data_IF_767107326806
#
_entry.id   IF_767107326806
#
_cell.length_a   1.000
_cell.length_b   1.000
_cell.length_c   1.000
_cell.angle_alpha   90.00
_cell.angle_beta   90.00
_cell.angle_gamma   90.00
#
_symmetry.space_group_name_H-M   'P 1'
#
loop_
_entity.id
_entity.type
_entity.pdbx_description
1 polymer ?
#
# COMPACT_ATOMS: atom_id res chain seq x y z
N UNK A 1 18.33 -33.22 -49.93
CA UNK A 1 17.44 -31.64 -49.61
C UNK A 1 16.48 -32.12 -48.02
N UNK A 2 16.72 -32.07 -47.11
CA UNK A 2 16.18 -32.56 -45.57
C UNK A 2 15.68 -30.87 -45.32
N UNK A 3 14.07 -30.86 -45.27
CA UNK A 3 13.21 -30.05 -44.70
C UNK A 3 13.73 -29.81 -43.52
N UNK A 4 14.93 -28.65 -43.09
CA UNK A 4 13.97 -28.46 -41.45
C UNK A 4 13.64 -27.87 -41.09
N UNK A 5 12.27 -28.18 -40.34
CA UNK A 5 11.35 -27.15 -39.86
C UNK A 5 12.10 -25.92 -39.57
N UNK A 6 11.10 -25.07 -39.27
CA UNK A 6 11.19 -23.57 -39.02
C UNK A 6 10.83 -23.35 -37.18
N UNK A 7 12.31 -23.61 -37.16
CA UNK A 7 11.86 -23.48 -35.30
C UNK A 7 11.77 -22.15 -35.15
N UNK A 8 11.68 -20.89 -35.82
CA UNK A 8 11.62 -19.62 -35.34
C UNK A 8 10.10 -19.05 -35.35
N UNK A 9 9.33 -20.01 -35.77
CA UNK A 9 7.80 -20.01 -35.78
C UNK A 9 7.10 -19.93 -34.53
N UNK A 10 7.68 -21.57 -33.81
CA UNK A 10 7.23 -21.98 -32.50
C UNK A 10 7.71 -21.03 -31.36
N UNK A 11 8.98 -19.75 -31.45
CA UNK A 11 9.00 -19.10 -30.14
C UNK A 11 8.43 -17.90 -30.02
N UNK A 12 7.71 -17.79 -31.26
CA UNK A 12 6.02 -16.39 -31.22
C UNK A 12 5.25 -16.44 -30.56
N UNK A 13 4.83 -17.52 -29.53
CA UNK A 13 3.75 -17.84 -29.46
C UNK A 13 3.68 -18.24 -27.52
N UNK A 14 5.37 -18.21 -26.67
CA UNK A 14 4.86 -18.31 -25.59
C UNK A 14 4.98 -17.12 -24.86
N UNK A 15 3.60 -17.02 -24.18
CA UNK A 15 2.64 -16.03 -23.62
C UNK A 15 3.42 -15.06 -22.44
N UNK A 16 2.72 -14.07 -22.47
CA UNK A 16 3.91 -13.02 -21.48
C UNK A 16 4.31 -13.22 -20.20
N UNK A 17 3.56 -14.35 -19.66
CA UNK A 17 3.42 -14.93 -18.25
C UNK A 17 4.91 -16.42 -18.54
N UNK A 18 4.82 -16.87 -19.88
CA UNK A 18 5.39 -18.02 -19.74
C UNK A 18 7.15 -17.73 -19.72
N UNK A 19 7.37 -16.27 -20.73
CA UNK A 19 8.31 -16.04 -20.54
C UNK A 19 8.90 -15.21 -19.00
N UNK A 20 7.85 -14.66 -18.27
CA UNK A 20 8.24 -13.93 -17.00
C UNK A 20 8.20 -15.04 -15.85
N UNK A 21 7.55 -16.53 -16.21
CA UNK A 21 7.88 -17.57 -15.42
C UNK A 21 9.17 -18.33 -15.60
N UNK A 22 9.91 -18.49 -16.78
CA UNK A 22 11.27 -18.44 -17.27
C UNK A 22 12.43 -17.73 -17.00
N UNK A 23 12.38 -16.19 -16.65
CA UNK A 23 13.01 -15.64 -16.30
C UNK A 23 13.81 -15.59 -15.17
N UNK A 24 15.26 -15.11 -15.15
CA UNK A 24 15.75 -15.23 -14.00
C UNK A 24 15.09 -14.97 -12.37
N UNK A 25 14.31 -13.81 -12.42
CA UNK A 25 13.41 -13.58 -11.53
C UNK A 25 11.98 -14.93 -11.42
N UNK A 26 11.73 -15.08 -11.88
CA UNK A 26 10.85 -16.38 -11.60
C UNK A 26 11.23 -17.57 -11.45
N UNK A 27 12.38 -18.02 -11.80
CA UNK A 27 13.33 -18.80 -11.25
C UNK A 27 13.92 -18.50 -9.59
N UNK A 28 14.12 -17.68 -9.30
CA UNK A 28 14.46 -17.38 -8.11
C UNK A 28 13.42 -16.95 -7.11
N UNK A 29 12.31 -16.88 -6.92
CA UNK A 29 10.97 -16.64 -6.94
C UNK A 29 10.54 -18.18 -6.42
N UNK A 30 10.62 -19.11 -7.42
CA UNK A 30 10.17 -20.34 -7.11
C UNK A 30 11.69 -20.97 -6.18
N UNK A 31 12.24 -20.70 -5.96
CA UNK A 31 13.32 -21.15 -5.02
C UNK A 31 13.54 -20.20 -3.38
N UNK A 32 13.00 -19.53 -3.59
CA UNK A 32 12.53 -18.79 -2.32
C UNK A 32 11.33 -19.32 -1.43
N UNK A 33 11.52 -19.77 -0.66
CA UNK A 33 9.91 -20.04 0.08
C UNK A 33 9.26 -19.00 1.11
N UNK A 34 10.18 -18.56 1.16
CA UNK A 34 9.64 -16.47 1.79
C UNK A 34 9.22 -16.09 0.87
N UNK A 35 9.24 -16.09 -0.01
CA UNK A 35 8.89 -15.19 -1.16
C UNK A 35 7.06 -16.01 -2.14
N UNK A 36 7.34 -17.18 -1.62
CA UNK A 36 6.28 -18.34 -1.52
C UNK A 36 5.29 -17.71 -1.12
N UNK A 37 5.57 -17.98 -0.05
CA UNK A 37 4.42 -18.06 1.67
C UNK A 37 4.35 -16.23 1.70
N UNK A 38 5.25 -15.54 1.78
CA UNK A 38 4.58 -14.19 1.52
C UNK A 38 3.47 -13.89 0.36
N UNK A 39 3.51 -13.95 -1.18
CA UNK A 39 2.76 -13.83 -1.75
C UNK A 39 1.95 -14.65 -1.51
N UNK A 40 1.52 -15.86 -1.70
CA UNK A 40 0.42 -16.51 -1.20
C UNK A 40 -0.44 -15.90 -0.30
N UNK A 41 0.19 -15.45 1.20
CA UNK A 41 -0.85 -14.28 1.74
C UNK A 41 -0.77 -13.18 1.61
N UNK A 42 -0.06 -12.61 0.55
CA UNK A 42 -0.40 -11.23 1.01
C UNK A 42 -1.65 -11.33 -0.51
N UNK A 43 -1.49 -12.56 -1.42
CA UNK A 43 -2.52 -12.30 -2.82
C UNK A 43 -4.05 -13.31 -1.99
N UNK A 44 -4.31 -13.92 -0.81
CA UNK A 44 -4.74 -14.32 -0.11
C UNK A 44 -5.58 -13.01 0.55
N UNK A 45 -5.29 -12.52 1.76
CA UNK A 45 -5.62 -11.62 1.90
C UNK A 45 -6.41 -10.29 0.72
N UNK A 46 -5.70 -10.04 -0.09
CA UNK A 46 -6.01 -8.87 -1.04
C UNK A 46 -7.10 -9.32 -1.68
N UNK A 47 -7.33 -11.34 -2.10
CA UNK A 47 -8.24 -11.37 -2.77
C UNK A 47 -9.57 -11.33 -1.38
N UNK A 48 -8.93 -11.51 -0.51
CA UNK A 48 -10.31 -11.68 0.57
C UNK A 48 -10.63 -10.57 0.93
N UNK A 49 -10.17 -9.33 0.91
CA UNK A 49 -10.28 -8.50 0.84
C UNK A 49 -10.87 -7.31 -0.10
N UNK A 50 -10.97 -8.23 -1.46
CA UNK A 50 -11.90 -7.54 -2.99
C UNK A 50 -13.32 -8.22 -3.10
N UNK A 51 -13.17 -9.72 -2.58
CA UNK A 51 -14.08 -10.57 -2.15
C UNK A 51 -14.66 -10.15 -0.99
N UNK A 52 -14.56 -9.69 -0.42
CA UNK A 52 -15.22 -9.27 1.11
C UNK A 52 -17.21 -9.24 1.44
N UNK A 53 -17.65 -8.94 -0.11
CA UNK A 53 -19.06 -8.44 -0.24
C UNK A 53 -19.50 -9.94 -0.25
N UNK A 54 -18.82 -11.37 -0.63
CA UNK A 54 -19.15 -12.18 -1.27
C UNK A 54 -18.30 -13.11 -0.09
N UNK A 55 -17.81 -13.30 0.61
CA UNK A 55 -16.84 -14.04 1.53
C UNK A 55 -17.71 -13.59 2.84
N UNK A 56 -18.21 -12.24 3.01
CA UNK A 56 -18.51 -12.13 4.42
C UNK A 56 -19.57 -12.64 4.90
N UNK A 57 -20.20 -13.39 5.71
CA UNK A 57 -21.54 -14.16 6.17
C UNK A 57 -22.55 -12.97 6.37
N UNK A 58 -21.72 -11.65 7.30
CA UNK A 58 -22.60 -10.62 7.60
C UNK A 58 -21.95 -9.18 6.68
N UNK A 59 -22.86 -8.20 6.79
CA UNK A 59 -22.95 -6.93 6.20
C UNK A 59 -22.65 -6.36 8.03
N UNK A 60 -21.65 -5.81 7.91
CA UNK A 60 -21.29 -5.11 9.35
C UNK A 60 -21.61 -4.02 9.21
N UNK A 61 -21.89 -3.30 7.96
CA UNK A 61 -22.02 -1.82 8.18
C UNK A 61 -23.46 -1.88 7.90
N UNK A 62 -24.23 -2.39 8.13
CA UNK A 62 -25.66 -2.39 7.28
C UNK A 62 -26.53 -2.37 8.97
N UNK A 63 -27.09 -1.16 9.08
CA UNK A 63 -27.85 -1.29 10.46
C UNK A 63 -29.11 -2.24 10.61
N UNK A 64 -29.51 -1.93 9.19
CA UNK A 64 -31.12 -2.77 9.43
C UNK A 64 -31.00 -4.66 9.44
N UNK A 65 -29.71 -5.37 9.46
CA UNK A 65 -28.91 -6.12 9.89
C UNK A 65 -28.07 -6.57 11.00
N UNK A 66 -27.78 -5.34 11.93
CA UNK A 66 -27.55 -5.80 12.69
C UNK A 66 -28.43 -5.47 14.80
N UNK A 67 -27.98 -6.66 15.09
CA UNK A 67 -28.85 -7.03 16.21
C UNK A 67 -27.67 -7.01 17.51
N UNK A 68 -27.58 -5.79 17.89
CA UNK A 68 -26.65 -5.56 18.91
C UNK A 68 -26.91 -6.66 20.53
N UNK A 69 -28.17 -7.98 20.02
CA UNK A 69 -28.22 -8.60 21.51
C UNK A 69 -27.49 -9.52 20.96
N UNK A 70 -26.53 -9.41 19.71
CA UNK A 70 -25.58 -10.60 19.46
C UNK A 70 -24.38 -9.83 20.31
N UNK A 71 -24.28 -8.78 20.88
CA UNK A 71 -23.04 -8.10 21.56
C UNK A 71 -21.89 -8.91 22.35
N UNK A 72 -20.55 -9.45 21.71
CA UNK A 72 -19.73 -9.68 22.98
C UNK A 72 -19.55 -11.00 22.78
N UNK A 73 -20.41 -11.89 21.74
CA UNK A 73 -20.76 -13.12 21.84
C UNK A 73 -19.09 -13.79 21.52
N UNK A 74 -18.68 -14.58 22.14
CA UNK A 74 -17.28 -15.74 22.33
C UNK A 74 -17.44 -16.35 21.05
N UNK A 75 -15.51 -16.49 20.02
CA UNK A 75 -15.33 -16.83 19.38
C UNK A 75 -16.03 -18.55 18.98
N UNK A 76 -16.44 -19.19 18.15
CA UNK A 76 -17.26 -20.46 18.20
C UNK A 76 -18.16 -20.88 19.34
N UNK A 77 -19.16 -19.82 19.72
CA UNK A 77 -19.77 -19.88 20.65
C UNK A 77 -21.27 -19.12 19.89
N UNK A 78 -22.14 -20.09 20.95
CA UNK A 78 -23.85 -19.66 20.32
C UNK A 78 -23.91 -18.43 21.13
N UNK A 79 -24.59 -17.39 21.06
CA UNK A 79 -25.20 -16.19 21.48
C UNK A 79 -26.03 -16.84 22.56
N UNK A 80 -26.18 -16.50 23.80
CA UNK A 80 -27.17 -16.93 24.62
C UNK A 80 -28.73 -16.52 24.67
N UNK A 81 -28.89 -15.68 23.68
CA UNK A 81 -30.51 -14.71 23.15
C UNK A 81 -30.71 -14.86 21.55
N UNK A 82 -29.87 -15.28 20.73
CA UNK A 82 -30.08 -15.14 19.52
C UNK A 82 -29.84 -16.67 19.05
N UNK A 83 -29.15 -17.48 19.37
CA UNK A 83 -28.58 -18.95 18.80
C UNK A 83 -27.70 -19.10 17.67
N UNK A 84 -27.32 -17.20 17.65
CA UNK A 84 -26.36 -17.48 16.06
C UNK A 84 -24.91 -17.96 16.83
N UNK A 85 -24.03 -18.07 15.84
CA UNK A 85 -22.62 -18.77 16.19
C UNK A 85 -22.05 -17.74 15.27
N UNK A 86 -20.54 -17.16 16.00
CA UNK A 86 -19.73 -16.34 14.62
C UNK A 86 -18.50 -17.46 15.30
N UNK A 87 -17.38 -16.74 14.07
CA UNK A 87 -16.49 -17.90 13.66
C UNK A 87 -14.93 -17.10 14.88
N UNK A 88 -15.41 -15.79 14.62
CA UNK A 88 -14.20 -15.12 15.36
C UNK A 88 -14.99 -14.27 16.58
N UNK A 89 -15.97 -14.13 17.11
CA UNK A 89 -16.84 -13.89 18.10
C UNK A 89 -17.70 -12.46 17.33
N UNK A 90 -18.11 -11.86 18.20
CA UNK A 90 -18.95 -10.55 17.81
C UNK A 90 -18.23 -9.37 18.67
N UNK A 91 -18.27 -7.75 18.21
CA UNK A 91 -17.94 -6.47 18.79
C UNK A 91 -18.93 -6.10 19.66
N UNK A 92 -19.14 -5.02 20.14
CA UNK A 92 -19.63 -4.18 21.09
C UNK A 92 -21.32 -3.92 20.60
N UNK A 93 -21.07 -4.02 19.36
CA UNK A 93 -22.16 -3.68 18.09
C UNK A 93 -22.78 -4.61 17.67
N UNK A 94 -22.51 -6.35 18.26
CA UNK A 94 -23.12 -7.25 17.56
C UNK A 94 -22.73 -7.45 16.27
N UNK A 95 -21.51 -6.52 15.75
CA UNK A 95 -20.83 -6.97 14.43
C UNK A 95 -19.81 -8.48 14.35
N UNK A 96 -20.05 -9.04 13.37
CA UNK A 96 -18.96 -10.31 13.39
C UNK A 96 -17.86 -9.62 13.08
N UNK A 97 -17.04 -10.08 13.82
CA UNK A 97 -15.46 -10.15 14.01
C UNK A 97 -14.64 -10.66 12.61
N UNK A 98 -15.32 -11.75 12.16
CA UNK A 98 -14.68 -11.80 10.95
C UNK A 98 -15.01 -11.13 9.72
N UNK A 99 -16.42 -10.35 9.41
CA UNK A 99 -16.82 -9.60 8.40
C UNK A 99 -16.29 -8.28 8.66
N UNK A 100 -15.91 -7.82 9.64
CA UNK A 100 -14.96 -6.44 9.85
C UNK A 100 -13.72 -6.36 9.76
N UNK A 101 -13.49 -7.42 9.81
CA UNK A 101 -11.77 -8.17 9.74
C UNK A 101 -11.81 -7.51 7.42
N UNK A 102 -12.47 -8.52 7.14
CA UNK A 102 -12.74 -8.32 5.71
C UNK A 102 -12.42 -7.04 4.99
N UNK A 103 -13.81 -6.26 5.29
CA UNK A 103 -14.11 -4.57 4.87
C UNK A 103 -13.24 -4.10 5.71
N UNK A 104 -12.47 -4.10 6.89
CA UNK A 104 -11.35 -3.34 7.20
C UNK A 104 -9.90 -3.39 6.41
N UNK A 105 -9.55 -5.01 6.30
CA UNK A 105 -8.62 -5.19 5.13
C UNK A 105 -8.77 -4.14 3.80
N UNK A 106 -10.15 -4.37 3.30
CA UNK A 106 -9.75 -3.34 2.00
C UNK A 106 -10.12 -1.86 2.21
N UNK A 107 -10.09 -1.27 3.29
CA UNK A 107 -10.20 -0.11 3.78
C UNK A 107 -8.14 0.13 3.55
N UNK A 108 -7.94 -0.31 4.80
CA UNK A 108 -6.57 -0.50 4.79
C UNK A 108 -5.57 -0.83 3.84
N UNK A 109 -5.68 -1.83 2.65
CA UNK A 109 -5.19 -1.86 1.26
C UNK A 109 -5.57 -0.32 0.13
N UNK A 110 -6.85 0.05 0.54
CA UNK A 110 -6.90 0.88 -0.47
C UNK A 110 -6.66 1.98 -0.02
N UNK A 111 -6.59 2.76 1.18
CA UNK A 111 -5.23 3.94 1.91
C UNK A 111 -4.05 3.92 1.11
N UNK A 112 -3.49 2.49 1.70
CA UNK A 112 -1.99 2.67 1.74
C UNK A 112 -1.85 2.59 -0.18
N UNK A 113 -2.73 1.84 -0.60
CA UNK A 113 -2.16 1.82 -2.27
C UNK A 113 -2.32 2.95 -2.87
N UNK A 114 -3.91 3.89 -2.10
CA UNK A 114 -4.21 4.94 -3.08
C UNK A 114 -2.56 6.26 -2.15
N UNK A 115 -2.15 6.50 -1.08
CA UNK A 115 -1.30 6.93 -0.76
C UNK A 115 0.33 7.18 -1.25
N UNK A 116 0.57 5.43 -1.02
CA UNK A 116 1.87 5.35 -1.72
C UNK A 116 1.66 5.53 -3.60
N UNK A 117 0.53 5.40 -4.39
CA UNK A 117 0.60 6.04 -5.31
C UNK A 117 0.83 7.39 -5.51
N UNK A 118 0.05 8.12 -4.49
CA UNK A 118 0.14 9.78 -4.71
C UNK A 118 1.45 10.24 -4.60
N UNK A 119 2.49 9.57 -2.96
CA UNK A 119 3.87 9.77 -2.87
C UNK A 119 4.39 9.72 -4.12
N UNK A 120 4.32 8.53 -4.79
CA UNK A 120 4.97 8.11 -5.67
C UNK A 120 5.33 9.03 -6.86
N UNK A 121 3.84 9.60 -7.59
CA UNK A 121 3.66 10.66 -8.32
C UNK A 121 4.24 11.61 -8.40
N UNK A 122 4.17 12.72 -7.24
CA UNK A 122 4.42 13.28 -6.52
C UNK A 122 5.93 13.55 -6.48
N UNK A 123 7.05 11.99 -5.93
CA UNK A 123 7.90 12.43 -5.52
C UNK A 123 8.53 12.02 -7.12
N UNK A 124 7.98 11.18 -8.24
CA UNK A 124 8.98 11.20 -9.03
C UNK A 124 9.12 12.14 -10.32
N UNK A 125 7.45 13.08 -9.94
CA UNK A 125 7.67 14.39 -10.59
C UNK A 125 8.43 14.97 -10.63
N UNK A 126 8.63 15.73 -9.13
CA UNK A 126 9.24 16.63 -8.45
C UNK A 126 10.65 16.38 -8.48
N UNK A 127 11.40 14.39 -8.09
CA UNK A 127 12.33 14.16 -8.45
C UNK A 127 13.02 14.45 -9.59
N UNK A 128 12.47 14.14 -10.65
CA UNK A 128 12.73 14.40 -12.23
C UNK A 128 12.97 15.32 -12.40
N UNK A 129 11.73 16.32 -12.11
CA UNK A 129 11.93 18.09 -12.50
C UNK A 129 13.28 18.38 -11.49
N UNK A 130 13.68 18.21 -10.39
CA UNK A 130 14.67 18.56 -9.51
C UNK A 130 16.07 17.82 -9.84
N UNK A 131 16.24 17.22 -10.47
CA UNK A 131 17.60 15.96 -11.24
C UNK A 131 17.67 16.37 -12.93
N UNK A 132 16.65 17.21 -13.51
CA UNK A 132 17.01 17.12 -15.06
C UNK A 132 17.34 18.84 -14.84
N UNK A 133 16.39 19.50 -14.33
CA UNK A 133 16.76 21.15 -14.09
C UNK A 133 17.51 21.65 -14.05
N UNK A 134 17.47 21.08 -12.72
CA UNK A 134 19.28 21.98 -11.56
C UNK A 134 19.08 23.14 -11.19
N UNK A 135 20.00 23.38 -10.48
CA UNK A 135 20.09 25.09 -9.98
C UNK A 135 19.18 25.47 -8.94
N UNK A 136 18.56 26.70 -9.16
CA UNK A 136 17.81 27.12 -7.75
C UNK A 136 16.24 26.61 -7.68
N UNK A 137 15.77 25.82 -8.70
CA UNK A 137 15.07 24.91 -8.92
C UNK A 137 15.06 23.38 -8.28
N UNK A 138 15.98 22.82 -8.26
CA UNK A 138 16.00 21.62 -7.60
C UNK A 138 16.74 22.20 -6.28
N UNK A 139 17.58 23.39 -5.54
CA UNK A 139 17.36 23.99 -3.83
C UNK A 139 16.36 24.05 -3.62
N UNK A 140 15.08 24.28 -4.27
CA UNK A 140 14.40 25.09 -3.51
C UNK A 140 12.93 23.46 -3.07
N UNK A 141 13.26 22.52 -4.30
CA UNK A 141 12.59 21.03 -4.37
C UNK A 141 13.69 20.47 -2.95
N UNK A 142 14.65 20.33 -2.96
CA UNK A 142 15.06 19.99 -2.00
C UNK A 142 14.97 20.37 -0.51
N UNK A 143 15.10 21.83 -0.50
CA UNK A 143 14.88 21.96 0.51
C UNK A 143 13.72 22.26 1.45
N UNK A 144 12.40 22.01 0.56
CA UNK A 144 11.75 21.49 1.36
C UNK A 144 11.76 20.66 1.69
N UNK A 145 11.80 19.56 0.82
CA UNK A 145 11.85 17.89 1.67
C UNK A 145 12.75 17.92 2.38
N UNK A 146 13.69 18.57 2.28
CA UNK A 146 15.23 18.68 3.70
C UNK A 146 14.27 18.95 5.49
N UNK A 147 13.42 20.13 5.35
CA UNK A 147 12.67 20.68 6.32
C UNK A 147 11.24 20.07 6.77
N UNK A 148 10.75 19.34 5.57
CA UNK A 148 9.97 17.96 5.78
C UNK A 148 10.36 17.08 6.36
N UNK A 149 11.87 16.46 6.42
CA UNK A 149 12.33 15.63 6.87
C UNK A 149 13.04 15.64 8.18
N UNK A 150 12.88 16.63 8.94
CA UNK A 150 13.11 17.27 10.33
C UNK A 150 12.16 16.76 10.84
N UNK A 151 10.73 16.85 10.25
CA UNK A 151 9.65 16.28 11.29
C UNK A 151 9.62 14.71 11.51
N UNK A 152 8.60 13.67 11.95
CA UNK A 152 8.81 12.72 11.91
C UNK A 152 7.05 12.53 11.27
N UNK A 153 7.25 11.69 10.09
CA UNK A 153 6.36 11.26 8.79
C UNK A 153 4.76 11.11 9.58
N UNK A 154 4.88 10.68 10.69
CA UNK A 154 3.20 10.64 11.49
C UNK A 154 2.96 11.49 11.63
N UNK A 155 3.76 12.82 12.63
CA UNK A 155 3.31 13.87 13.48
C UNK A 155 2.81 14.80 11.59
N UNK A 156 3.71 14.70 11.14
CA UNK A 156 3.08 16.03 9.63
C UNK A 156 1.59 14.91 9.32
N UNK A 157 1.85 14.02 8.88
CA UNK A 157 0.58 13.51 8.60
C UNK A 157 -0.68 13.78 9.53
N UNK A 158 -0.48 13.10 10.82
CA UNK A 158 -1.16 13.91 11.76
C UNK A 158 -1.88 15.59 11.96
N UNK A 159 -0.58 16.14 11.52
CA UNK A 159 -0.95 18.06 11.37
C UNK A 159 -2.05 18.18 9.95
N UNK A 160 -1.55 17.35 9.34
CA UNK A 160 -2.62 17.29 8.09
C UNK A 160 -3.92 16.93 7.77
N UNK A 161 -3.91 15.62 8.37
CA UNK A 161 -5.18 15.12 9.09
C UNK A 161 -6.28 16.63 10.02
N UNK A 162 -5.16 16.84 10.86
CA UNK A 162 -5.76 17.66 11.92
C UNK A 162 -6.66 18.87 11.18
N UNK A 163 -5.59 19.52 10.14
CA UNK A 163 -6.21 21.03 9.51
C UNK A 163 -7.00 20.86 8.67
N UNK A 164 -6.49 19.63 7.93
CA UNK A 164 -8.18 19.18 6.90
C UNK A 164 -9.22 18.55 7.36
N UNK A 165 -9.25 17.92 8.76
CA UNK A 165 -10.57 17.86 9.79
C UNK A 165 -11.16 19.12 9.77
N UNK A 166 -10.31 19.88 10.54
CA UNK A 166 -10.67 21.24 11.21
C UNK A 166 -11.51 22.24 10.43
N UNK A 167 -11.10 22.48 8.90
CA UNK A 167 -11.76 23.15 7.63
C UNK A 167 -12.94 22.47 7.31
N UNK A 168 -12.98 21.14 7.42
CA UNK A 168 -13.92 20.16 6.76
C UNK A 168 -15.15 20.22 7.56
N UNK A 169 -16.65 20.50 6.81
CA UNK A 169 -17.25 21.04 7.56
C UNK A 169 -18.44 19.61 8.38
N UNK A 170 -18.97 19.56 9.77
CA UNK A 170 -19.31 18.12 10.38
C UNK A 170 -19.78 17.35 9.74
N UNK A 171 -21.13 17.77 8.53
CA UNK A 171 -21.58 16.64 7.72
C UNK A 171 -20.68 15.65 7.13
N UNK A 172 -19.30 16.35 6.34
CA UNK A 172 -18.82 15.61 4.75
C UNK A 172 -17.42 15.02 5.83
N UNK A 173 -17.26 15.53 7.59
CA UNK A 173 -16.05 14.66 8.29
C UNK A 173 -16.05 13.28 8.02
N UNK A 174 -16.97 12.12 8.24
CA UNK A 174 -16.47 10.57 7.85
C UNK A 174 -16.54 10.38 6.60
N UNK A 175 -17.22 11.02 5.57
CA UNK A 175 -17.23 10.94 3.93
C UNK A 175 -15.62 11.49 3.51
N UNK A 176 -14.70 12.43 4.35
CA UNK A 176 -13.82 12.61 3.55
C UNK A 176 -12.61 12.47 4.13
N UNK A 177 -13.04 11.76 5.18
CA UNK A 177 -11.67 11.22 6.41
C UNK A 177 -10.64 10.25 5.70
N UNK A 178 -11.19 9.05 4.72
CA UNK A 178 -10.31 8.33 3.90
C UNK A 178 -9.66 8.89 3.00
N UNK A 179 -10.48 10.00 2.16
CA UNK A 179 -9.24 11.02 1.29
C UNK A 179 -8.18 11.94 2.28
N UNK A 180 -8.72 12.67 2.93
CA UNK A 180 -7.60 13.34 3.92
C UNK A 180 -6.50 12.46 4.18
N UNK A 181 -7.13 11.13 4.54
CA UNK A 181 -5.94 10.06 5.47
C UNK A 181 -4.51 9.56 4.27
N UNK A 182 -5.66 9.88 2.97
CA UNK A 182 -4.42 9.43 1.44
C UNK A 182 -3.94 10.44 1.48
N UNK A 183 -4.67 11.56 1.62
CA UNK A 183 -3.33 12.98 1.19
C UNK A 183 -2.48 13.07 2.59
N UNK A 184 -2.87 12.98 3.82
CA UNK A 184 -2.09 13.10 4.86
C UNK A 184 -0.34 12.03 4.82
N UNK A 185 -0.97 10.63 4.41
CA UNK A 185 0.40 9.59 4.40
C UNK A 185 1.03 10.02 3.15
N UNK A 186 0.13 10.26 1.88
CA UNK A 186 1.11 11.22 0.83
C UNK A 186 2.00 11.82 0.45
N UNK A 187 1.42 13.00 1.29
CA UNK A 187 2.31 14.30 1.18
C UNK A 187 3.39 14.09 1.95
N UNK A 188 2.74 12.81 3.28
CA UNK A 188 4.04 13.16 4.02
C UNK A 188 5.47 11.89 3.47
N UNK A 189 5.14 11.19 2.79
CA UNK A 189 6.26 10.09 1.56
C UNK A 189 6.48 10.50 0.53
N UNK A 190 6.13 11.60 -0.24
CA UNK A 190 7.02 11.57 -1.73
C UNK A 190 8.44 12.40 -1.49
N UNK A 191 8.76 12.24 -0.57
CA UNK A 191 10.16 13.27 -0.30
C UNK A 191 11.31 11.97 -0.62
N UNK A 192 10.83 10.97 -0.10
CA UNK A 192 12.03 9.84 -0.18
C UNK A 192 11.86 9.34 -1.92
N UNK A 193 11.08 9.49 -2.70
CA UNK A 193 10.72 9.22 -3.57
C UNK A 193 11.22 10.04 -4.61
N UNK A 194 10.97 11.65 -4.24
CA UNK A 194 11.87 12.59 -4.97
C UNK A 194 13.49 12.57 -4.27
N UNK A 195 14.40 12.09 -3.57
CA UNK A 195 15.14 12.35 -3.36
C UNK A 195 16.28 10.97 -4.45
N UNK A 196 15.62 9.78 -4.67
CA UNK A 196 16.11 8.93 -5.53
C UNK A 196 15.83 9.19 -6.78
N UNK A 197 14.72 9.52 -7.19
CA UNK A 197 14.94 9.98 -8.40
C UNK A 197 15.40 10.89 -9.10
N UNK A 198 15.44 11.90 -8.09
CA UNK A 198 16.80 13.05 -8.61
C UNK A 198 18.01 12.47 -8.66
N UNK A 199 18.39 11.44 -7.60
CA UNK A 199 19.70 10.65 -7.72
C UNK A 199 19.87 10.47 -9.11
N UNK A 200 19.17 9.42 -9.12
CA UNK A 200 19.04 8.48 -10.56
C UNK A 200 19.11 9.20 -11.97
N UNK A 201 18.31 10.36 -11.97
CA UNK A 201 18.29 11.50 -13.03
C UNK A 201 19.58 12.48 -13.30
N UNK A 202 20.05 12.98 -11.98
CA UNK A 202 21.63 13.12 -12.49
C UNK A 202 22.67 12.36 -12.64
N UNK A 203 22.76 10.94 -12.65
CA UNK A 203 23.20 9.94 -13.91
C UNK A 203 22.63 9.81 -14.57
N UNK A 204 21.76 9.98 -15.03
CA UNK A 204 20.77 9.29 -16.31
C UNK A 204 20.55 10.66 -17.41
N UNK A 205 20.99 11.86 -17.22
CA UNK A 205 21.12 13.09 -17.66
C UNK A 205 21.87 13.35 -18.56
N UNK A 206 22.93 12.79 -18.41
CA UNK A 206 24.50 12.76 -18.64
C UNK A 206 25.30 11.13 -19.66
N UNK A 207 24.09 11.03 -19.69
CA UNK A 207 23.99 9.26 -20.69
C UNK A 207 24.37 9.97 -21.95
N UNK A 208 24.79 9.32 -22.66
CA UNK A 208 25.14 9.58 -24.26
C UNK A 208 23.72 9.67 -24.95
N UNK A 209 23.02 8.72 -24.83
CA UNK A 209 21.66 8.99 -25.37
C UNK A 209 21.00 10.14 -25.42
N UNK A 210 21.16 10.80 -23.96
CA UNK A 210 20.15 11.79 -23.45
C UNK A 210 20.70 13.17 -24.14
N UNK A 211 22.08 13.13 -24.05
CA UNK A 211 23.00 13.93 -25.22
C UNK A 211 22.63 13.94 -26.66
N UNK A 212 22.60 12.74 -27.22
CA UNK A 212 22.01 12.70 -28.50
C UNK A 212 20.86 13.44 -28.61
N UNK A 213 19.76 12.63 -28.15
CA UNK A 213 18.25 13.49 -27.76
C UNK A 213 18.30 14.85 -28.04
N UNK A 214 18.71 15.43 -27.01
CA UNK A 214 19.15 16.96 -26.82
C UNK A 214 19.46 18.03 -28.73
N UNK A 215 20.87 17.05 -28.91
CA UNK A 215 21.48 17.29 -30.05
C UNK A 215 20.70 17.37 -31.84
N UNK A 216 19.26 16.55 -31.55
CA UNK A 216 18.53 17.03 -32.40
C UNK A 216 17.10 16.85 -32.02
N UNK A 217 17.62 17.99 -30.75
CA UNK A 217 16.23 19.22 -31.30
C UNK A 217 14.93 18.47 -30.08
N UNK A 218 15.51 17.87 -29.52
CA UNK A 218 14.13 16.90 -28.76
C UNK A 218 13.64 17.98 -27.48
N UNK A 219 13.15 17.96 -27.37
CA UNK A 219 12.07 18.99 -25.95
C UNK A 219 12.69 18.53 -24.60
N UNK A 220 12.71 18.97 -23.63
CA UNK A 220 13.00 18.79 -22.29
C UNK A 220 12.44 18.13 -21.37
N UNK A 221 10.51 18.21 -21.89
CA UNK A 221 9.54 16.87 -21.41
C UNK A 221 10.16 15.95 -21.75
N UNK A 222 9.97 15.39 -23.42
CA UNK A 222 10.13 14.89 -23.97
C UNK A 222 11.39 13.84 -23.51
N UNK A 223 12.65 14.69 -23.71
CA UNK A 223 14.01 14.00 -22.81
C UNK A 223 13.47 12.96 -21.46
N UNK A 224 12.60 13.68 -20.59
CA UNK A 224 11.95 13.62 -19.34
C UNK A 224 11.55 12.23 -18.79
N UNK A 225 10.56 12.60 -19.93
CA UNK A 225 9.22 10.92 -19.56
C UNK A 225 9.65 9.99 -20.47
N UNK A 226 10.60 10.32 -21.90
CA UNK A 226 10.63 9.13 -22.46
C UNK A 226 11.84 8.25 -22.42
N UNK A 227 12.86 9.82 -21.81
CA UNK A 227 14.78 8.62 -21.67
C UNK A 227 14.87 8.54 -20.37
N UNK A 228 14.83 9.93 -20.05
CA UNK A 228 15.55 9.18 -18.44
C UNK A 228 14.13 8.52 -17.74
N UNK A 229 12.73 9.01 -17.88
CA UNK A 229 12.08 8.00 -16.64
C UNK A 229 12.04 6.86 -17.05
N UNK A 230 11.74 6.06 -18.14
CA UNK A 230 11.92 4.92 -18.38
C UNK A 230 12.67 4.10 -17.20
N UNK A 231 14.27 4.69 -17.49
CA UNK A 231 15.51 4.17 -16.62
C UNK A 231 15.79 4.19 -14.97
N UNK A 232 14.54 5.52 -14.86
CA UNK A 232 14.89 5.54 -13.10
C UNK A 232 13.87 5.15 -12.88
N UNK A 233 12.51 4.09 -13.54
CA UNK A 233 11.71 3.79 -12.38
C UNK A 233 11.64 1.77 -12.03
N UNK A 234 12.91 1.82 -12.07
CA UNK A 234 12.98 0.29 -11.68
C UNK A 234 13.83 0.39 -10.34
N UNK A 235 14.33 0.94 -9.79
CA UNK A 235 14.82 1.21 -8.20
C UNK A 235 13.51 2.36 -7.51
N UNK A 236 12.21 2.76 -8.26
CA UNK A 236 11.12 3.23 -7.61
C UNK A 236 10.67 2.60 -6.95
N UNK A 237 10.26 1.27 -8.40
CA UNK A 237 9.21 0.23 -8.28
C UNK A 237 9.35 -0.42 -6.85
N UNK A 238 11.08 -0.55 -6.76
CA UNK A 238 11.57 -1.28 -5.30
C UNK A 238 10.91 -0.61 -4.39
N UNK A 239 11.45 0.65 -3.99
CA UNK A 239 11.38 1.14 -2.88
C UNK A 239 9.62 1.49 -2.87
N UNK A 240 8.83 1.25 -3.40
CA UNK A 240 6.91 1.54 -3.60
C UNK A 240 6.54 0.35 -2.77
N UNK A 241 7.31 -0.67 -3.56
CA UNK A 241 7.20 -1.97 -2.53
C UNK A 241 6.83 -2.33 -1.30
N UNK A 242 8.19 -1.31 -0.40
CA UNK A 242 8.43 -1.65 0.84
C UNK A 242 7.59 -0.32 1.22
N UNK A 243 7.36 1.15 1.02
CA UNK A 243 7.11 2.19 1.35
C UNK A 243 5.06 1.46 1.08
N UNK A 244 4.53 0.84 0.33
CA UNK A 244 2.84 0.22 0.90
C UNK A 244 2.50 -0.90 2.14
N UNK A 245 4.30 -1.55 2.34
CA UNK A 245 4.15 -1.96 4.17
C UNK A 245 3.79 -0.75 4.52
N UNK A 246 4.69 -0.20 5.04
CA UNK A 246 5.07 1.53 5.88
C UNK A 246 4.01 2.50 5.91
N UNK A 247 3.16 2.43 4.15
CA UNK A 247 1.89 3.15 4.28
C UNK A 247 0.71 2.63 5.38
N UNK A 248 0.71 1.21 4.67
CA UNK A 248 -0.48 0.22 5.59
C UNK A 248 -0.43 0.54 7.22
N UNK A 249 1.34 0.50 7.56
CA UNK A 249 1.07 0.44 9.27
C UNK A 249 1.34 2.13 9.65
N UNK A 250 1.33 2.73 8.79
CA UNK A 250 1.39 4.50 8.96
C UNK A 250 -0.58 4.85 9.17
N UNK A 251 -1.43 4.35 8.15
CA UNK A 251 -2.68 4.24 8.25
C UNK A 251 -3.42 3.82 9.19
N UNK A 252 -2.63 2.59 9.95
CA UNK A 252 -3.25 1.73 10.70
C UNK A 252 -2.90 2.62 12.39
N UNK A 253 -2.16 3.13 12.62
CA UNK A 253 -1.34 3.59 13.37
C UNK A 253 -2.04 4.74 13.54
N UNK A 254 -3.05 5.57 12.35
CA UNK A 254 -3.27 6.91 12.10
C UNK A 254 -4.56 6.70 12.50
N UNK A 255 -5.08 5.58 12.28
CA UNK A 255 -6.76 4.94 12.72
C UNK A 255 -6.76 4.72 14.24
N UNK A 256 -5.58 3.98 14.86
CA UNK A 256 -5.81 3.87 16.21
C UNK A 256 -5.72 4.50 16.86
N UNK A 257 -4.60 6.09 16.57
CA UNK A 257 -4.83 7.40 17.09
C UNK A 257 -5.84 8.00 17.34
N UNK A 258 -6.92 7.52 16.51
CA UNK A 258 -8.42 8.00 16.27
C UNK A 258 -8.42 9.40 15.15
N UNK A 259 -7.65 9.43 14.34
CA UNK A 259 -6.97 10.67 13.40
C UNK A 259 -7.11 9.61 12.00
N UNK A 260 -7.55 8.84 11.90
CA UNK A 260 -7.63 7.95 10.42
C UNK A 260 -8.94 7.60 10.11
N UNK A 261 -9.35 6.42 10.01
CA UNK A 261 -10.93 5.70 9.26
C UNK A 261 -11.54 6.14 9.95
N UNK A 262 -12.90 6.49 9.63
CA UNK A 262 -14.24 6.69 10.87
C UNK A 262 -14.35 5.31 11.35
N UNK A 263 -15.32 5.09 12.69
CA UNK A 263 -16.01 4.11 12.81
C UNK A 263 -16.96 3.57 11.81
N UNK A 264 -17.84 4.34 11.00
CA UNK A 264 -18.62 3.86 10.64
C UNK A 264 -18.12 3.04 9.15
N UNK A 265 -16.43 3.29 8.54
CA UNK A 265 -16.21 2.56 7.76
C UNK A 265 -14.41 2.25 8.18
N UNK A 266 -14.46 1.71 9.48
CA UNK A 266 -12.93 0.96 10.31
C UNK A 266 -12.20 0.37 9.35
N UNK A 267 -11.08 0.67 9.38
CA UNK A 267 -9.94 0.15 9.01
C UNK A 267 -9.49 -0.86 10.14
N UNK A 268 -8.71 -1.69 9.25
CA UNK A 268 -7.56 -3.13 10.24
C UNK A 268 -7.34 -1.73 12.02
N UNK A 269 -6.48 -1.01 11.69
CA UNK A 269 -6.43 0.17 12.68
C UNK A 269 -7.05 0.53 13.41
N UNK A 270 -8.54 1.03 13.29
CA UNK A 270 -9.63 1.79 13.89
C UNK A 270 -10.56 0.36 14.58
N UNK A 271 -10.24 -0.71 13.88
CA UNK A 271 -10.61 -2.02 14.64
C UNK A 271 -9.95 -2.41 16.10
N UNK A 272 -8.94 -2.22 15.78
CA UNK A 272 -7.67 -2.49 17.00
C UNK A 272 -7.79 -1.64 18.02
N UNK A 273 -8.14 -0.23 17.66
CA UNK A 273 -8.39 0.78 18.84
C UNK A 273 -9.96 0.55 19.45
N UNK A 274 -11.17 0.18 18.62
CA UNK A 274 -12.18 0.11 19.15
C UNK A 274 -12.05 -1.20 20.31
N UNK A 275 -11.33 -2.34 19.82
CA UNK A 275 -10.88 -3.83 20.26
C UNK A 275 -10.16 -3.23 21.82
N UNK A 276 -9.03 -2.35 21.99
CA UNK A 276 -8.57 -1.81 22.87
C UNK A 276 -9.13 -1.70 24.11
N UNK A 277 -10.50 -0.97 24.16
CA UNK A 277 -11.93 -0.75 24.61
C UNK A 277 -12.07 -1.89 25.98
N UNK A 278 -12.43 -3.50 25.03
CA UNK A 278 -12.65 -4.02 25.64
C UNK A 278 -11.57 -5.55 26.20
N UNK A 279 -10.06 -5.27 25.56
CA UNK A 279 -9.29 -6.12 26.15
C UNK A 279 -8.73 -6.56 27.21
N UNK A 280 -9.43 -5.43 28.12
CA UNK A 280 -9.41 -5.99 29.98
C UNK A 280 -10.56 -6.42 30.59
N UNK A 281 -11.70 -6.17 30.03
CA UNK A 281 -12.93 -6.75 30.11
C UNK A 281 -13.35 -8.13 29.66
N UNK A 282 -12.50 -8.94 28.81
CA UNK A 282 -12.72 -10.18 29.12
C UNK A 282 -12.54 -10.63 27.56
N UNK A 283 -13.23 -9.59 26.47
CA UNK A 283 -13.32 -9.54 25.07
C UNK A 283 -12.22 -9.38 24.00
N UNK A 284 -10.85 -10.37 24.63
CA UNK A 284 -9.71 -10.05 23.47
C UNK A 284 -9.78 -10.35 22.17
N UNK A 285 -10.65 -10.79 21.98
CA UNK A 285 -10.82 -11.35 20.86
C UNK A 285 -11.33 -9.96 19.47
N UNK A 286 -11.54 -9.27 20.20
CA UNK A 286 -11.95 -8.08 19.36
C UNK A 286 -10.86 -7.05 18.89
N UNK A 287 -10.31 -7.72 19.53
CA UNK A 287 -8.62 -6.95 19.14
C UNK A 287 -7.41 -7.80 18.46
N UNK A 288 -7.32 -9.00 19.21
CA UNK A 288 -6.44 -9.56 19.12
C UNK A 288 -6.89 -10.18 17.03
N UNK A 289 -7.87 -10.86 16.82
CA UNK A 289 -8.13 -11.14 15.27
C UNK A 289 -7.74 -9.91 14.46
N UNK A 290 -8.41 -8.56 14.31
CA UNK A 290 -7.87 -7.33 13.73
C UNK A 290 -6.28 -6.95 13.81
N UNK A 291 -5.53 -7.59 15.38
CA UNK A 291 -4.29 -6.99 14.97
C UNK A 291 -3.15 -8.16 14.40
N UNK A 292 -3.74 -9.37 14.24
CA UNK A 292 -3.32 -10.83 13.40
C UNK A 292 -3.30 -10.46 11.88
N UNK A 293 -4.56 -10.15 11.27
CA UNK A 293 -4.73 -9.23 10.22
C UNK A 293 -3.70 -8.48 9.52
N UNK A 294 -3.72 -7.12 10.59
CA UNK A 294 -2.78 -6.31 10.32
C UNK A 294 -1.58 -6.67 10.28
N UNK A 295 -0.86 -7.80 11.09
CA UNK A 295 0.51 -8.08 11.08
C UNK A 295 0.79 -9.01 10.07
N UNK A 296 0.02 -9.56 9.74
CA UNK A 296 -0.19 -11.07 8.51
C UNK A 296 0.12 -10.07 7.15
N UNK A 297 -0.90 -9.02 7.05
CA UNK A 297 -0.51 -8.09 6.09
C UNK A 297 0.75 -7.50 5.90
N UNK A 298 0.88 -6.77 7.06
CA UNK A 298 2.25 -5.62 7.20
C UNK A 298 3.27 -6.74 6.77
N UNK A 299 3.53 -7.69 6.93
CA UNK A 299 4.54 -8.59 7.43
C UNK A 299 4.55 -9.43 5.87
N UNK A 300 3.74 -9.99 5.54
CA UNK A 300 3.85 -10.54 3.99
C UNK A 300 4.28 -9.48 2.50
N UNK A 301 3.50 -8.19 2.52
CA UNK A 301 3.65 -7.09 1.90
C UNK A 301 5.35 -6.89 1.98
N UNK A 302 6.17 -6.55 3.31
CA UNK A 302 7.63 -6.62 3.77
C UNK A 302 8.42 -7.34 2.99
N UNK A 303 8.01 -8.51 3.69
CA UNK A 303 8.89 -9.58 2.99
C UNK A 303 8.90 -9.68 1.63
N UNK A 304 8.02 -9.62 0.93
CA UNK A 304 7.77 -9.84 -0.54
C UNK A 304 8.20 -8.81 -1.23
N UNK A 305 8.51 -7.49 -0.80
CA UNK A 305 8.98 -6.38 -0.99
C UNK A 305 10.87 -6.13 -0.98
N UNK A 306 11.07 -6.70 0.73
CA UNK A 306 12.28 -7.09 0.65
C UNK A 306 13.16 -8.28 -0.57
N UNK A 307 12.39 -9.21 -0.82
CA UNK A 307 12.66 -9.95 -1.97
C UNK A 307 12.61 -9.86 -3.15
N UNK A 308 11.84 -8.69 -3.50
CA UNK A 308 11.87 -8.22 -4.85
C UNK A 308 12.84 -7.05 -4.82
N UNK A 309 13.39 -6.50 -4.23
CA UNK A 309 14.31 -5.74 -4.23
C UNK A 309 15.85 -6.69 -3.87
N UNK A 310 16.12 -7.54 -3.98
CA UNK A 310 17.15 -8.66 -3.92
C UNK A 310 17.27 -9.11 -5.02
N UNK A 311 15.85 -9.49 -5.44
CA UNK A 311 15.99 -10.34 -7.13
C UNK A 311 16.43 -9.00 -7.96
N UNK A 312 15.80 -7.61 -7.93
CA UNK A 312 16.07 -6.94 -8.76
C UNK A 312 17.61 -6.15 -9.01
N UNK A 313 18.49 -6.37 -7.81
CA UNK A 313 19.79 -6.07 -7.84
C UNK A 313 20.35 -7.01 -8.26
N UNK A 314 21.37 -6.09 -9.68
CA UNK A 314 22.42 -6.58 -10.70
C UNK A 314 23.67 -6.93 -9.80
N UNK A 315 23.96 -6.00 -8.67
CA UNK A 315 25.31 -6.34 -7.67
C UNK A 315 24.94 -7.63 -7.27
N UNK A 316 24.03 -8.23 -7.10
CA UNK A 316 24.10 -9.52 -6.33
C UNK A 316 23.76 -10.86 -7.29
N UNK A 317 23.90 -10.84 -8.44
CA UNK A 317 23.86 -11.42 -9.80
C UNK A 317 25.71 -12.12 -10.27
#
# INVERSE_FOLDING_TARGET
MTDQPNTVQAERARSRIAMAWDSDVGYAFRRSPVALISAAVTALLILSAVFAPLIAPHDPFNPATLNLMNGFTPPGEANMFTGETFWLGTDDQGRDVFSTILYGLRISLFVGFAAVSLALVLGVTLGLIAGYVGGWVETVIMRVADVQLTFPAILVAMLIFGVAKGITPPEYRDQMAIWVLILAIGLSDWVQFARVVRGATLVEKNREYVQAARLIGRSPVAIMLRHILPNVLNPVLVIATISLALAIIAEATLSFLGVGAPPTRPSLGTLIRIGQEFMFSGEWWILFFPALALLALALSINLLGDWLRDALNPRLR
#
